data_IF_186214387618
#
_entry.id   IF_186214387618
#
_cell.length_a   1.000
_cell.length_b   1.000
_cell.length_c   1.000
_cell.angle_alpha   90.00
_cell.angle_beta   90.00
_cell.angle_gamma   90.00
#
_symmetry.space_group_name_H-M   'P 1'
#
loop_
_entity.id
_entity.type
_entity.pdbx_description
1 polymer ?
#
# COMPACT_ATOMS: atom_id res chain seq x y z
N UNK A 1 -5.17 45.37 17.66
CA UNK A 1 -4.51 45.43 18.91
C UNK A 1 -3.36 44.20 18.88
N UNK A 2 -2.01 44.26 19.52
CA UNK A 2 -0.89 43.54 19.59
C UNK A 2 -1.31 42.47 21.07
N UNK A 3 -1.89 41.41 20.65
CA UNK A 3 -1.32 40.54 22.41
C UNK A 3 0.61 40.39 21.83
N UNK A 4 1.02 40.81 22.71
CA UNK A 4 2.48 40.63 22.41
C UNK A 4 3.33 39.09 22.56
N UNK A 5 4.01 39.30 21.51
CA UNK A 5 5.31 38.01 21.70
C UNK A 5 5.64 38.35 22.90
N UNK A 6 5.44 37.60 23.55
CA UNK A 6 6.25 37.38 24.77
C UNK A 6 6.85 36.28 24.78
N UNK A 7 8.34 36.53 25.08
CA UNK A 7 9.68 35.41 25.02
C UNK A 7 9.66 34.33 25.53
N UNK A 8 8.92 33.15 24.49
CA UNK A 8 9.31 31.86 25.14
C UNK A 8 10.57 31.32 26.04
N UNK A 9 10.76 31.76 27.16
CA UNK A 9 11.82 31.56 27.74
C UNK A 9 12.56 29.90 27.42
N UNK A 10 13.26 29.68 27.07
CA UNK A 10 13.80 28.20 27.40
C UNK A 10 13.50 27.73 28.53
N UNK A 11 12.34 26.83 28.30
CA UNK A 11 11.39 26.31 29.77
C UNK A 11 12.63 25.21 30.04
N UNK A 12 13.08 24.94 30.81
CA UNK A 12 14.16 24.20 31.55
C UNK A 12 13.60 22.95 32.08
N UNK A 13 12.34 22.47 32.47
CA UNK A 13 11.96 21.77 33.29
C UNK A 13 10.74 21.42 33.68
N UNK A 14 10.20 20.39 33.46
CA UNK A 14 8.78 20.37 34.32
C UNK A 14 8.06 21.26 34.85
N UNK A 15 9.01 21.15 36.04
CA UNK A 15 7.86 22.27 37.25
C UNK A 15 7.72 23.63 36.55
N UNK A 16 8.72 24.04 35.80
CA UNK A 16 8.66 25.52 34.86
C UNK A 16 7.67 25.33 33.99
N UNK A 17 7.48 24.46 33.38
CA UNK A 17 6.34 23.89 32.20
C UNK A 17 4.98 24.44 32.75
N UNK A 18 4.52 23.05 34.08
CA UNK A 18 3.38 23.31 34.70
C UNK A 18 3.36 24.68 35.26
N UNK A 19 4.23 24.95 35.96
CA UNK A 19 3.60 26.29 36.60
C UNK A 19 3.22 27.84 35.09
N UNK A 20 4.03 27.87 34.51
CA UNK A 20 3.82 28.48 33.32
C UNK A 20 2.00 28.49 32.62
N UNK A 21 2.41 26.98 32.12
CA UNK A 21 0.78 27.21 31.56
C UNK A 21 -0.41 27.03 32.74
N UNK A 22 -0.10 26.70 33.85
CA UNK A 22 -1.07 27.35 34.66
C UNK A 22 -0.80 28.48 35.27
N UNK A 23 -0.31 29.12 35.21
CA UNK A 23 -0.17 30.90 35.22
C UNK A 23 -0.84 31.47 34.55
N UNK A 24 -0.42 31.07 33.18
CA UNK A 24 -1.10 31.61 31.81
C UNK A 24 -2.72 31.22 31.54
N UNK A 25 -3.27 30.00 32.00
CA UNK A 25 -4.32 29.72 32.29
C UNK A 25 -5.41 30.56 33.54
N UNK A 26 -4.28 31.13 34.42
CA UNK A 26 -5.28 32.10 35.59
C UNK A 26 -5.72 31.11 36.89
N UNK A 27 -5.13 29.83 36.71
CA UNK A 27 -5.72 28.81 37.58
C UNK A 27 -5.10 29.01 38.75
N UNK A 28 -5.77 28.65 40.00
CA UNK A 28 -4.94 28.53 40.93
C UNK A 28 -4.70 27.35 41.21
N UNK A 29 -3.40 26.92 42.02
CA UNK A 29 -3.11 25.40 42.81
C UNK A 29 -4.33 24.27 42.94
N UNK A 30 -5.21 24.91 43.58
CA UNK A 30 -6.63 23.98 44.42
C UNK A 30 -7.83 24.29 42.89
N UNK A 31 -8.07 25.31 42.09
CA UNK A 31 -8.10 24.48 40.81
C UNK A 31 -7.75 23.83 40.29
N UNK A 32 -6.26 23.61 39.63
CA UNK A 32 -5.43 22.91 39.15
C UNK A 32 -5.52 21.24 39.83
N UNK A 33 -5.76 21.09 41.11
CA UNK A 33 -5.65 20.07 42.04
C UNK A 33 -7.18 19.24 41.99
N UNK A 34 -8.29 20.39 41.84
CA UNK A 34 -9.54 19.50 41.12
C UNK A 34 -9.67 19.16 39.90
N UNK A 35 -9.47 19.71 38.95
CA UNK A 35 -9.32 19.92 37.88
C UNK A 35 -8.54 18.15 37.50
N UNK A 36 -7.04 18.21 37.65
CA UNK A 36 -6.37 16.81 37.80
C UNK A 36 -7.02 16.16 38.55
N UNK A 37 -7.43 16.19 39.32
CA UNK A 37 -6.89 14.75 40.27
C UNK A 37 -5.89 14.78 41.16
N UNK A 38 -4.82 15.40 41.18
CA UNK A 38 -3.88 15.33 41.57
C UNK A 38 -3.26 16.43 42.47
N UNK A 39 -3.07 15.85 44.18
CA UNK A 39 -3.07 16.60 45.04
C UNK A 39 -2.54 18.00 45.22
N UNK A 40 -2.91 19.11 45.48
CA UNK A 40 -2.53 20.50 46.06
C UNK A 40 -0.95 20.64 46.42
N UNK A 41 -0.70 19.40 47.31
CA UNK A 41 0.74 19.25 47.74
C UNK A 41 1.60 18.87 46.88
N UNK A 42 1.33 18.02 46.09
CA UNK A 42 2.17 17.71 44.90
C UNK A 42 2.67 18.17 43.50
N UNK A 43 1.10 19.01 43.53
CA UNK A 43 1.29 20.15 42.28
C UNK A 43 2.51 21.27 42.63
N UNK A 44 2.57 21.68 43.71
CA UNK A 44 3.58 22.63 44.19
C UNK A 44 4.91 22.02 44.22
N UNK A 45 4.74 20.74 44.95
CA UNK A 45 6.32 20.27 44.99
C UNK A 45 6.69 19.80 43.25
N UNK A 46 6.33 19.77 42.34
CA UNK A 46 6.26 19.59 41.13
C UNK A 46 6.96 21.03 40.66
N UNK A 47 5.97 22.01 40.95
CA UNK A 47 6.34 23.59 40.12
C UNK A 47 7.41 23.93 40.86
N UNK A 48 7.42 23.41 41.99
CA UNK A 48 9.09 24.14 42.59
C UNK A 48 10.36 23.21 42.93
N UNK A 49 10.08 22.46 41.55
CA UNK A 49 11.43 21.43 41.08
C UNK A 49 11.81 20.52 42.58
N UNK A 50 10.75 20.21 43.43
CA UNK A 50 11.06 19.86 44.91
C UNK A 50 11.14 17.80 44.46
N UNK A 51 10.31 17.77 42.99
CA UNK A 51 10.04 16.71 42.39
C UNK A 51 10.73 16.89 40.89
N UNK A 52 11.93 16.61 40.60
CA UNK A 52 12.52 16.70 39.79
C UNK A 52 12.25 15.51 38.65
N UNK A 53 11.84 14.39 38.77
CA UNK A 53 11.04 13.59 38.21
C UNK A 53 9.81 12.79 38.81
N UNK A 54 8.76 13.74 38.45
CA UNK A 54 7.41 13.07 38.45
C UNK A 54 6.88 12.10 37.40
N UNK A 55 6.32 10.79 38.05
CA UNK A 55 5.84 9.96 37.68
C UNK A 55 5.04 10.46 36.47
N UNK A 56 4.73 10.05 35.39
CA UNK A 56 4.57 9.95 34.33
C UNK A 56 2.86 9.94 34.55
N UNK A 57 2.48 8.82 35.20
CA UNK A 57 0.95 8.84 35.72
C UNK A 57 0.21 10.13 36.43
N UNK A 58 1.59 11.02 37.09
CA UNK A 58 0.95 11.83 38.18
C UNK A 58 1.05 13.31 36.90
N UNK A 59 2.05 13.33 35.93
CA UNK A 59 2.60 14.69 35.36
C UNK A 59 1.42 14.52 33.65
N UNK A 60 0.51 13.46 33.17
CA UNK A 60 -0.37 13.39 32.19
C UNK A 60 -1.42 14.26 32.44
N UNK A 61 -2.16 13.73 34.17
CA UNK A 61 -3.70 14.42 34.43
C UNK A 61 -3.41 16.32 34.29
N UNK A 62 -1.87 16.57 34.94
CA UNK A 62 -1.70 18.14 34.82
C UNK A 62 -1.52 18.67 33.65
N UNK A 63 -1.07 18.07 32.82
CA UNK A 63 -0.88 18.14 31.31
C UNK A 63 -2.56 18.59 30.58
N UNK A 64 -3.04 17.43 30.87
CA UNK A 64 -4.52 17.37 29.96
C UNK A 64 -5.36 18.50 30.70
N UNK A 65 -5.72 18.92 32.12
CA UNK A 65 -6.03 19.80 32.87
C UNK A 65 -5.40 21.30 32.45
N UNK A 66 -4.50 21.28 31.69
CA UNK A 66 -4.13 22.56 31.53
C UNK A 66 -3.68 22.40 29.95
N UNK A 67 -4.07 21.95 29.30
CA UNK A 67 -4.25 21.79 27.78
C UNK A 67 -2.79 21.91 27.64
N UNK A 68 -1.61 21.32 28.10
CA UNK A 68 -0.39 21.54 27.12
C UNK A 68 -0.18 20.30 26.42
N UNK A 69 0.31 21.18 24.86
CA UNK A 69 0.17 20.18 24.04
C UNK A 69 1.61 18.86 24.22
N UNK A 70 1.14 17.62 23.64
CA UNK A 70 1.83 16.46 24.32
C UNK A 70 3.09 16.57 23.55
N UNK A 71 3.58 17.31 22.59
CA UNK A 71 5.00 17.25 21.87
C UNK A 71 5.87 17.34 23.35
N UNK A 72 5.48 18.78 23.35
CA UNK A 72 6.25 19.92 24.28
C UNK A 72 6.82 19.10 25.78
N UNK A 73 5.62 18.31 26.18
CA UNK A 73 5.87 17.76 27.80
C UNK A 73 6.52 16.39 27.28
N UNK A 74 6.48 15.77 26.22
CA UNK A 74 7.00 14.53 25.67
C UNK A 74 8.27 14.74 26.10
N UNK A 75 9.14 15.82 25.10
CA UNK A 75 10.13 16.68 24.91
C UNK A 75 11.14 16.41 26.03
N UNK A 76 10.23 17.30 27.18
CA UNK A 76 11.01 17.42 28.43
C UNK A 76 10.84 16.42 28.98
N UNK A 77 10.22 15.01 28.68
CA UNK A 77 10.07 14.21 30.01
C UNK A 77 11.01 13.34 29.00
N UNK A 78 11.45 13.21 28.09
CA UNK A 78 12.12 12.26 28.06
C UNK A 78 13.87 12.40 27.98
N UNK A 79 14.07 13.47 28.54
CA UNK A 79 15.19 14.40 28.88
C UNK A 79 15.22 13.36 30.39
N UNK A 80 14.52 13.32 31.19
CA UNK A 80 14.71 13.09 32.33
C UNK A 80 14.63 11.69 32.62
N UNK A 81 13.69 11.16 32.23
CA UNK A 81 13.37 9.76 32.15
C UNK A 81 14.08 8.71 31.08
N UNK A 82 15.04 8.11 31.39
CA UNK A 82 16.25 7.63 30.42
C UNK A 82 15.67 5.37 30.38
N UNK A 83 15.08 5.55 31.06
CA UNK A 83 14.48 3.55 31.48
C UNK A 83 13.40 4.06 29.61
N UNK A 84 14.08 2.68 29.54
CA UNK A 84 12.95 1.72 27.62
C UNK A 84 12.00 1.93 28.16
N UNK A 85 11.75 1.07 29.17
CA UNK A 85 10.14 0.50 29.93
C UNK A 85 9.43 2.12 29.87
N UNK A 86 9.70 3.12 30.32
CA UNK A 86 9.31 4.22 30.43
C UNK A 86 9.26 5.18 29.04
N UNK A 87 9.64 4.75 27.92
CA UNK A 87 9.70 5.32 27.26
C UNK A 87 8.76 5.09 26.42
N UNK A 88 8.70 3.43 26.07
CA UNK A 88 7.85 2.35 25.70
C UNK A 88 6.46 2.77 25.75
N UNK A 89 6.11 3.22 27.03
CA UNK A 89 4.81 3.31 28.01
C UNK A 89 4.73 4.65 27.07
N UNK A 90 5.32 5.80 27.34
CA UNK A 90 4.93 7.20 26.85
C UNK A 90 4.81 6.68 25.35
N UNK A 91 5.53 6.35 24.50
CA UNK A 91 5.53 5.87 22.66
C UNK A 91 4.17 5.42 22.60
N UNK A 92 3.22 4.57 23.59
CA UNK A 92 2.11 4.07 23.57
C UNK A 92 1.12 4.95 23.89
N UNK A 93 1.09 6.10 24.45
CA UNK A 93 0.26 6.84 25.43
C UNK A 93 0.40 7.84 23.91
N UNK A 94 1.88 8.29 23.49
CA UNK A 94 1.50 9.39 22.30
C UNK A 94 0.77 8.64 21.22
N UNK A 95 0.86 7.52 20.60
CA UNK A 95 0.15 6.59 19.64
C UNK A 95 -1.52 6.70 20.33
N UNK A 96 -2.08 6.57 21.32
CA UNK A 96 -3.32 6.57 21.71
C UNK A 96 -3.65 7.80 21.65
N UNK A 97 -3.05 8.80 21.57
CA UNK A 97 -3.60 9.82 22.27
C UNK A 97 -3.58 11.05 21.16
N UNK A 98 -3.40 11.02 19.65
CA UNK A 98 -3.17 11.83 18.95
C UNK A 98 -1.32 12.51 18.51
N UNK A 99 -0.82 11.27 18.38
CA UNK A 99 0.92 11.20 18.15
C UNK A 99 0.69 11.11 16.62
N UNK A 100 1.75 12.25 16.11
CA UNK A 100 1.67 12.14 14.36
C UNK A 100 2.75 11.30 14.66
N UNK A 101 3.24 10.84 13.27
CA UNK A 101 4.41 9.72 12.41
C UNK A 101 5.52 10.12 13.29
N UNK A 102 5.88 11.12 13.16
CA UNK A 102 7.05 12.07 13.24
C UNK A 102 7.32 12.48 15.02
N UNK A 103 6.52 12.26 15.93
CA UNK A 103 6.66 12.14 17.54
C UNK A 103 6.64 11.09 17.74
N UNK A 104 5.93 9.80 17.20
CA UNK A 104 5.78 8.69 17.30
C UNK A 104 7.69 8.10 17.21
N UNK A 105 7.79 8.23 16.00
CA UNK A 105 9.63 8.15 15.33
C UNK A 105 10.30 8.92 16.61
N UNK A 106 9.98 10.19 16.64
CA UNK A 106 11.15 10.48 17.90
C UNK A 106 10.92 9.75 19.27
N UNK A 107 9.99 9.80 19.86
CA UNK A 107 10.14 8.97 21.35
C UNK A 107 10.95 7.59 20.60
N UNK A 108 10.33 7.15 19.80
CA UNK A 108 11.05 5.50 19.06
C UNK A 108 12.69 6.22 19.49
N UNK A 109 13.48 7.28 18.80
CA UNK A 109 14.38 7.15 18.27
C UNK A 109 15.02 7.48 19.79
N UNK A 110 14.57 8.07 20.91
CA UNK A 110 14.66 8.04 22.37
C UNK A 110 14.99 6.84 22.56
N UNK A 111 13.79 5.61 22.66
CA UNK A 111 13.43 4.76 23.78
C UNK A 111 15.01 3.39 22.74
N UNK A 112 15.63 3.66 21.46
CA UNK A 112 16.40 3.04 21.10
C UNK A 112 17.92 3.76 21.51
N UNK A 113 18.02 4.95 22.11
CA UNK A 113 18.70 5.83 23.07
C UNK A 113 19.21 5.29 24.45
N UNK A 114 17.89 4.45 24.91
CA UNK A 114 18.03 4.03 26.09
C UNK A 114 19.32 3.23 26.92
N UNK A 115 19.87 3.68 28.06
CA UNK A 115 21.00 2.91 28.55
C UNK A 115 20.77 1.69 29.36
N UNK A 116 19.44 1.63 29.66
CA UNK A 116 19.37 0.41 30.36
C UNK A 116 19.17 -0.80 29.97
N UNK A 117 19.63 -1.08 28.20
CA UNK A 117 19.61 -2.10 27.52
C UNK A 117 20.29 -2.41 26.59
N UNK A 118 20.78 -3.66 25.96
CA UNK A 118 21.45 -3.09 24.95
C UNK A 118 20.89 -2.97 23.08
N UNK A 119 21.68 -2.37 22.09
CA UNK A 119 21.00 -2.43 21.48
C UNK A 119 20.18 -3.02 20.27
N UNK A 120 20.84 -4.65 20.45
CA UNK A 120 20.04 -5.57 20.09
C UNK A 120 18.47 -5.79 20.48
N UNK A 121 18.76 -5.76 21.95
CA UNK A 121 17.21 -6.22 22.66
C UNK A 121 16.37 -5.05 22.41
N UNK A 122 16.62 -3.49 22.56
CA UNK A 122 15.98 -2.60 22.24
C UNK A 122 15.37 -2.50 21.13
N UNK A 123 16.17 -3.03 19.63
CA UNK A 123 15.91 -3.12 18.48
C UNK A 123 14.85 -4.20 18.16
N UNK A 124 14.90 -5.30 19.01
CA UNK A 124 13.86 -6.31 19.17
C UNK A 124 12.78 -5.84 19.73
N UNK A 125 12.62 -5.18 20.75
CA UNK A 125 11.51 -4.81 21.31
C UNK A 125 10.31 -3.97 20.50
N UNK A 126 11.16 -2.81 20.37
CA UNK A 126 10.72 -1.53 19.33
C UNK A 126 10.42 -2.49 17.81
N UNK A 127 10.57 -3.59 17.50
CA UNK A 127 10.31 -4.52 16.70
C UNK A 127 8.15 -4.93 16.69
N UNK A 128 8.97 -5.67 17.75
CA UNK A 128 7.68 -6.15 18.48
C UNK A 128 6.51 -5.16 18.72
N UNK A 129 6.78 -4.04 19.14
CA UNK A 129 5.89 -2.77 19.83
C UNK A 129 4.96 -2.54 18.44
N UNK A 130 6.48 -2.46 17.16
CA UNK A 130 5.50 -2.00 15.85
C UNK A 130 4.34 -2.65 15.00
N UNK A 131 4.93 -4.09 15.53
CA UNK A 131 3.97 -5.15 14.84
C UNK A 131 2.45 -4.80 15.18
N UNK A 132 2.52 -4.34 16.81
CA UNK A 132 1.14 -3.93 17.41
C UNK A 132 0.44 -2.08 17.14
N UNK A 133 0.89 -1.93 16.13
CA UNK A 133 0.53 -0.45 15.75
C UNK A 133 -0.69 -0.58 14.71
N UNK A 134 -2.07 -0.47 14.38
CA UNK A 134 -3.16 -0.21 13.90
C UNK A 134 -3.12 1.31 12.37
N UNK A 135 -2.18 2.01 12.85
CA UNK A 135 -1.98 3.13 12.08
C UNK A 135 -0.70 2.57 11.40
N UNK A 136 -1.19 2.68 9.95
CA UNK A 136 -0.11 2.36 9.07
C UNK A 136 0.91 3.07 9.16
N UNK A 137 0.57 5.20 9.02
CA UNK A 137 1.82 5.94 9.16
C UNK A 137 2.66 5.72 9.93
N UNK A 138 2.29 5.82 11.18
CA UNK A 138 3.05 5.73 12.62
C UNK A 138 3.89 4.32 12.14
N UNK A 139 3.14 2.90 12.01
CA UNK A 139 3.77 2.14 11.95
C UNK A 139 4.85 2.04 10.95
N UNK A 140 4.70 2.57 9.71
CA UNK A 140 5.61 2.82 8.80
C UNK A 140 6.93 3.32 9.47
N UNK A 141 6.61 4.48 9.90
CA UNK A 141 7.49 5.31 10.75
C UNK A 141 8.49 4.67 11.23
N UNK A 142 7.86 3.70 12.72
CA UNK A 142 8.42 2.77 13.23
C UNK A 142 9.51 1.74 12.83
N UNK A 143 8.90 1.07 11.74
CA UNK A 143 9.63 0.48 10.71
C UNK A 143 10.98 1.38 10.18
N UNK A 144 10.72 1.79 10.03
CA UNK A 144 12.14 2.78 8.85
C UNK A 144 13.07 3.13 10.03
N UNK A 145 12.32 3.31 10.88
CA UNK A 145 13.83 4.04 12.50
C UNK A 145 14.32 2.96 12.93
N UNK A 146 13.66 1.09 12.90
CA UNK A 146 14.43 0.67 13.27
C UNK A 146 15.45 0.35 12.13
N UNK A 147 14.92 0.19 10.60
CA UNK A 147 16.22 -0.02 9.32
C UNK A 147 16.90 1.02 9.41
N UNK A 148 17.04 2.27 9.95
CA UNK A 148 17.87 3.05 9.80
C UNK A 148 18.85 2.90 11.15
N UNK A 149 18.41 2.68 12.02
CA UNK A 149 19.26 2.71 13.73
C UNK A 149 19.79 1.05 13.13
N UNK A 150 19.19 -0.35 12.67
CA UNK A 150 19.92 -1.23 12.44
C UNK A 150 20.76 -1.18 11.62
N UNK A 151 20.61 -0.57 10.19
CA UNK A 151 22.25 -0.13 9.70
C UNK A 151 22.76 0.19 10.09
N UNK A 152 23.16 1.44 10.96
CA UNK A 152 23.93 2.34 11.39
C UNK A 152 24.65 1.41 12.65
N UNK A 153 23.99 0.63 13.31
CA UNK A 153 24.29 -0.53 14.46
C UNK A 153 25.16 -2.17 13.95
N UNK A 154 24.49 -2.19 12.74
CA UNK A 154 24.88 -3.65 12.05
C UNK A 154 23.85 -4.79 12.72
N UNK A 155 22.58 -4.54 12.68
CA UNK A 155 21.86 -5.44 13.75
C UNK A 155 21.16 -6.10 12.33
N UNK A 156 21.87 -6.72 11.31
CA UNK A 156 21.16 -7.34 10.27
C UNK A 156 20.21 -8.02 10.08
N UNK A 157 19.67 -8.80 11.62
CA UNK A 157 18.09 -9.47 11.46
C UNK A 157 17.12 -8.64 11.00
N UNK A 158 17.41 -7.53 12.09
CA UNK A 158 15.98 -6.25 12.42
C UNK A 158 16.44 -5.53 11.19
N UNK A 159 17.39 -4.99 10.61
CA UNK A 159 17.33 -4.61 9.37
C UNK A 159 16.79 -5.30 8.49
N UNK A 160 16.96 -6.84 7.68
CA UNK A 160 16.15 -7.79 6.94
C UNK A 160 14.68 -7.40 7.49
N UNK A 161 14.38 -7.50 8.72
CA UNK A 161 13.38 -7.60 9.18
C UNK A 161 12.33 -6.32 8.75
N UNK A 162 13.06 -5.08 8.75
CA UNK A 162 12.36 -3.92 9.00
C UNK A 162 12.41 -3.69 7.46
N UNK A 163 13.08 -4.01 6.87
CA UNK A 163 12.89 -3.44 5.54
C UNK A 163 11.96 -4.43 4.57
N UNK A 164 11.64 -6.14 5.17
CA UNK A 164 10.79 -6.44 4.33
C UNK A 164 9.11 -5.38 5.57
N UNK A 165 9.08 -5.31 6.48
CA UNK A 165 7.81 -4.60 6.78
C UNK A 165 8.05 -3.28 6.22
N UNK A 166 8.72 -2.78 5.53
CA UNK A 166 8.38 -1.01 5.28
C UNK A 166 8.34 -1.46 3.92
N UNK A 167 8.20 -2.61 3.12
CA UNK A 167 8.19 -3.04 2.15
C UNK A 167 6.71 -3.52 1.61
N UNK A 168 6.08 -4.42 2.42
CA UNK A 168 4.61 -4.74 2.67
C UNK A 168 3.86 -3.62 3.46
N UNK A 169 4.09 -2.97 3.62
CA UNK A 169 3.54 -1.99 3.96
C UNK A 169 3.00 -0.58 2.59
N UNK A 170 4.14 -0.49 1.95
CA UNK A 170 4.24 0.59 1.17
C UNK A 170 4.01 -0.17 -0.17
N UNK A 171 4.32 -1.49 -0.60
CA UNK A 171 3.51 -2.03 -1.54
C UNK A 171 2.03 -2.07 -1.67
N UNK A 172 1.63 -1.79 -1.03
CA UNK A 172 -0.42 -1.62 -0.95
C UNK A 172 -0.45 -0.19 -1.64
N UNK A 173 0.41 0.75 -1.72
CA UNK A 173 -0.41 1.77 -2.39
C UNK A 173 0.33 2.04 -3.84
N UNK A 174 -0.63 1.53 -4.56
CA UNK A 174 -0.83 1.40 -5.89
C UNK A 174 -0.25 2.31 -6.68
N UNK A 175 -0.59 3.71 -6.18
CA UNK A 175 0.12 4.96 -7.10
C UNK A 175 1.37 4.95 -7.01
N UNK A 176 2.09 4.71 -6.64
CA UNK A 176 3.73 4.15 -6.48
C UNK A 176 4.41 2.88 -6.57
N UNK A 177 2.77 1.28 -7.24
CA UNK A 177 3.77 0.45 -7.51
C UNK A 177 5.20 -0.03 -8.09
N UNK A 178 5.43 0.56 -9.02
CA UNK A 178 6.97 0.59 -10.10
C UNK A 178 7.91 1.72 -9.25
N UNK A 179 7.61 2.61 -8.86
CA UNK A 179 8.52 2.92 -8.04
C UNK A 179 8.86 2.51 -6.32
N UNK A 180 7.61 1.91 -5.70
CA UNK A 180 8.27 0.95 -4.71
C UNK A 180 9.13 -0.28 -5.06
N UNK A 181 8.49 -0.83 -6.22
CA UNK A 181 9.09 -2.12 -6.16
C UNK A 181 10.45 -2.02 -6.50
N UNK A 182 10.85 -1.27 -7.85
CA UNK A 182 12.20 -0.61 -7.86
C UNK A 182 13.36 -0.27 -6.83
N UNK A 183 12.66 1.04 -5.80
CA UNK A 183 13.29 0.69 -4.52
C UNK A 183 13.69 -0.30 -3.68
N UNK A 184 12.76 -1.31 -3.35
CA UNK A 184 12.54 -2.33 -2.68
C UNK A 184 12.89 -3.73 -2.95
N UNK A 185 13.10 -3.90 -4.32
CA UNK A 185 13.51 -5.25 -4.59
C UNK A 185 14.93 -5.42 -4.40
N UNK A 186 15.58 -4.79 -4.11
CA UNK A 186 17.17 -5.35 -3.53
C UNK A 186 17.24 -5.98 -1.81
N UNK A 187 15.86 -5.89 -1.48
CA UNK A 187 15.76 -6.72 0.15
C UNK A 187 16.01 -8.22 -0.06
N UNK A 188 16.26 -8.47 -1.00
CA UNK A 188 16.23 -10.01 -1.57
C UNK A 188 17.84 -10.19 -1.18
N UNK A 189 18.69 -9.71 -1.16
CA UNK A 189 20.34 -9.33 -0.51
C UNK A 189 20.62 -9.38 0.81
N UNK A 190 19.18 -9.62 1.49
CA UNK A 190 19.01 -9.43 3.14
C UNK A 190 18.47 -10.78 3.53
N UNK A 191 17.90 -11.88 2.31
CA UNK A 191 16.96 -12.80 2.49
C UNK A 191 17.71 -13.63 3.62
N UNK A 192 18.69 -14.19 3.68
CA UNK A 192 19.76 -15.02 4.38
C UNK A 192 19.32 -14.40 5.50
N UNK A 193 19.28 -13.27 6.20
CA UNK A 193 19.01 -13.48 7.72
C UNK A 193 17.40 -13.45 8.33
N UNK A 194 16.20 -13.04 7.48
CA UNK A 194 15.26 -13.98 7.35
C UNK A 194 15.00 -14.97 7.52
N UNK A 195 13.74 -15.46 8.74
CA UNK A 195 12.93 -17.08 8.95
C UNK A 195 12.71 -17.38 7.39
N UNK A 196 12.56 -18.95 7.30
CA UNK A 196 12.28 -18.96 5.77
C UNK A 196 10.74 -18.69 5.57
N UNK A 197 9.67 -18.61 6.79
CA UNK A 197 8.43 -18.00 6.68
C UNK A 197 8.11 -16.49 6.27
N UNK A 198 9.69 -15.51 6.72
CA UNK A 198 9.54 -14.48 6.21
C UNK A 198 10.25 -14.51 4.76
N UNK A 199 11.36 -15.32 4.41
CA UNK A 199 11.48 -15.16 2.77
C UNK A 199 10.71 -15.65 2.08
N UNK A 200 9.89 -16.64 2.57
CA UNK A 200 8.03 -17.33 1.52
C UNK A 200 7.57 -16.24 1.05
N UNK A 201 7.62 -14.79 2.36
CA UNK A 201 6.70 -14.17 2.77
C UNK A 201 7.21 -12.90 1.13
N UNK A 202 8.66 -12.77 1.76
CA UNK A 202 9.48 -11.62 0.61
C UNK A 202 9.20 -12.18 -0.64
N UNK A 203 9.42 -13.36 -1.14
CA UNK A 203 9.84 -13.58 -2.29
C UNK A 203 8.27 -13.74 -3.56
N UNK A 204 7.45 -14.34 -2.49
CA UNK A 204 6.18 -14.37 -3.44
C UNK A 204 5.43 -12.83 -3.39
N UNK A 205 5.69 -11.89 -2.20
CA UNK A 205 4.99 -10.92 -2.30
C UNK A 205 5.98 -9.60 -3.60
N UNK A 206 7.05 -10.33 -3.43
CA UNK A 206 7.83 -9.06 -4.24
C UNK A 206 7.20 -10.08 -6.16
N UNK A 207 7.59 -11.33 -5.93
CA UNK A 207 6.97 -12.15 -7.29
C UNK A 207 5.90 -11.54 -7.88
N UNK A 208 4.78 -11.78 -7.01
CA UNK A 208 3.23 -10.99 -7.31
C UNK A 208 3.63 -9.57 -7.66
N UNK A 209 4.31 -9.02 -7.50
CA UNK A 209 4.25 -7.48 -7.34
C UNK A 209 5.28 -6.68 -8.99
N UNK A 210 6.08 -8.13 -9.31
CA UNK A 210 7.05 -8.15 -10.86
C UNK A 210 5.82 -8.26 -11.69
N UNK A 211 5.15 -9.48 -11.52
CA UNK A 211 3.88 -10.13 -12.11
C UNK A 211 2.49 -8.82 -12.64
N UNK A 212 2.28 -8.31 -11.41
CA UNK A 212 1.86 -6.68 -11.60
C UNK A 212 2.42 -5.72 -12.32
N UNK A 213 3.15 -5.89 -12.71
CA UNK A 213 4.35 -4.91 -13.58
C UNK A 213 4.70 -5.59 -14.54
N UNK A 214 4.57 -6.51 -15.25
CA UNK A 214 4.41 -7.31 -16.50
C UNK A 214 6.30 -7.39 -16.67
N UNK A 215 6.70 -7.99 -14.71
CA UNK A 215 8.22 -8.11 -15.21
C UNK A 215 8.18 -9.91 -15.04
N UNK A 216 7.55 -10.32 -16.08
CA UNK A 216 7.74 -11.53 -15.84
C UNK A 216 8.95 -12.53 -15.29
N UNK A 217 9.84 -12.50 -16.25
CA UNK A 217 11.15 -12.85 -15.75
C UNK A 217 11.46 -12.97 -14.26
N UNK A 218 11.56 -11.49 -13.98
CA UNK A 218 11.91 -11.21 -12.29
C UNK A 218 10.61 -11.79 -11.70
N UNK A 219 9.58 -11.74 -12.03
CA UNK A 219 8.46 -12.64 -11.45
C UNK A 219 8.42 -14.12 -11.20
N UNK A 220 9.20 -14.93 -12.17
CA UNK A 220 9.64 -16.35 -12.26
C UNK A 220 10.46 -16.72 -11.48
N UNK A 221 11.85 -15.69 -11.47
CA UNK A 221 13.00 -16.15 -10.69
C UNK A 221 12.26 -16.37 -8.90
N UNK A 222 11.61 -14.65 -8.51
CA UNK A 222 11.09 -14.83 -7.19
C UNK A 222 10.12 -15.86 -6.76
N UNK A 223 9.10 -16.47 -7.46
CA UNK A 223 7.77 -17.06 -7.52
C UNK A 223 8.89 -18.43 -7.98
N UNK A 224 10.25 -19.41 -8.17
CA UNK A 224 10.86 -20.36 -8.33
C UNK A 224 11.67 -20.72 -6.30
N UNK A 225 11.86 -19.24 -5.95
CA UNK A 225 12.23 -19.64 -4.51
C UNK A 225 11.67 -19.96 -4.03
N UNK A 226 10.15 -19.12 -3.70
CA UNK A 226 8.81 -19.48 -3.15
C UNK A 226 8.70 -21.15 -2.73
N UNK A 227 9.06 -21.79 -4.35
CA UNK A 227 9.05 -23.14 -4.47
C UNK A 227 9.94 -24.29 -3.88
N UNK A 228 11.11 -23.30 -3.32
CA UNK A 228 11.93 -24.03 -2.32
C UNK A 228 11.93 -23.70 -1.27
N UNK A 229 11.56 -23.28 -0.70
CA UNK A 229 11.33 -22.79 0.60
C UNK A 229 10.43 -23.21 1.22
N UNK A 230 8.98 -22.84 0.68
CA UNK A 230 7.36 -23.18 1.43
C UNK A 230 6.73 -24.90 1.14
N UNK A 231 6.48 -25.02 2.36
CA UNK A 231 5.79 -26.11 1.77
C UNK A 231 4.89 -26.52 0.95
N UNK A 232 4.30 -27.91 0.35
CA UNK A 232 3.69 -27.64 -1.16
C UNK A 232 2.09 -27.50 -0.42
N UNK A 233 1.67 -27.45 0.52
CA UNK A 233 0.72 -26.96 1.10
C UNK A 233 0.36 -25.96 1.87
N UNK A 234 1.30 -25.16 1.47
CA UNK A 234 1.65 -23.67 2.05
C UNK A 234 0.53 -22.49 1.14
N UNK A 235 -0.11 -21.58 1.45
CA UNK A 235 -0.50 -20.91 0.43
C UNK A 235 0.37 -20.08 -0.32
N UNK A 236 1.35 -19.91 0.01
CA UNK A 236 2.17 -18.78 -0.90
C UNK A 236 2.74 -19.77 -1.89
N UNK A 237 2.85 -20.96 -1.76
CA UNK A 237 3.88 -22.07 -2.84
C UNK A 237 2.18 -22.28 -3.84
N UNK A 238 1.17 -22.80 -3.15
CA UNK A 238 0.12 -22.81 -4.42
C UNK A 238 -0.20 -21.51 -5.31
N UNK A 239 -0.42 -20.58 -4.72
CA UNK A 239 -0.26 -19.02 -5.15
C UNK A 239 0.69 -19.07 -6.08
N UNK A 240 2.24 -19.03 -5.94
CA UNK A 240 3.42 -19.24 -6.87
C UNK A 240 3.36 -19.73 -7.98
N UNK A 241 2.75 -21.32 -7.81
CA UNK A 241 2.22 -21.99 -9.12
C UNK A 241 1.53 -21.35 -10.34
N UNK A 242 0.77 -20.41 -9.78
CA UNK A 242 -0.32 -19.78 -10.93
C UNK A 242 0.18 -18.45 -10.87
N UNK A 243 1.06 -18.05 -10.23
CA UNK A 243 1.99 -16.74 -10.98
C UNK A 243 2.82 -17.32 -12.06
N UNK A 244 3.83 -18.18 -11.98
CA UNK A 244 4.60 -19.10 -12.75
C UNK A 244 3.64 -19.36 -13.74
N UNK A 245 2.55 -19.90 -14.09
CA UNK A 245 1.82 -20.30 -15.02
C UNK A 245 1.39 -19.13 -15.35
N UNK A 246 1.27 -17.88 -15.34
CA UNK A 246 0.70 -17.17 -15.79
C UNK A 246 1.80 -15.90 -17.05
N UNK A 247 3.26 -16.28 -16.04
CA UNK A 247 4.22 -15.56 -16.31
C UNK A 247 4.80 -16.48 -17.74
N UNK A 248 5.03 -17.55 -17.51
CA UNK A 248 5.38 -18.52 -18.74
C UNK A 248 4.17 -18.40 -19.97
N UNK A 249 2.70 -18.42 -19.68
CA UNK A 249 2.24 -18.18 -20.75
C UNK A 249 1.93 -16.60 -21.47
N UNK A 250 2.33 -15.81 -20.40
CA UNK A 250 3.06 -14.13 -21.02
C UNK A 250 4.06 -14.18 -21.78
N UNK A 251 5.15 -15.19 -21.66
CA UNK A 251 6.67 -14.97 -22.00
C UNK A 251 6.19 -16.20 -23.13
N UNK A 252 4.98 -16.99 -24.09
CA UNK A 252 5.18 -17.73 -24.83
C UNK A 252 5.93 -18.70 -24.26
N UNK A 253 6.11 -19.47 -23.37
CA UNK A 253 6.56 -20.47 -23.12
C UNK A 253 5.15 -21.92 -22.69
N UNK A 254 4.53 -21.69 -23.23
CA UNK A 254 3.18 -22.70 -23.33
C UNK A 254 3.65 -24.24 -22.30
N UNK A 255 4.87 -24.65 -23.12
CA UNK A 255 4.99 -25.96 -22.03
C UNK A 255 5.33 -25.89 -20.78
N UNK A 256 5.94 -24.83 -20.77
CA UNK A 256 5.94 -24.56 -18.70
C UNK A 256 4.95 -24.21 -18.23
N UNK A 257 3.96 -23.28 -18.96
CA UNK A 257 2.59 -23.07 -18.29
C UNK A 257 1.88 -23.91 -18.12
N UNK A 258 1.57 -24.74 -19.21
CA UNK A 258 0.98 -26.51 -19.01
C UNK A 258 1.15 -26.88 -18.07
N UNK A 259 2.79 -27.28 -17.70
CA UNK A 259 3.47 -28.05 -16.38
C UNK A 259 3.32 -27.32 -14.84
N UNK A 260 2.89 -26.07 -14.76
CA UNK A 260 2.81 -25.35 -13.60
C UNK A 260 1.20 -25.70 -13.76
N UNK A 261 0.53 -25.35 -14.28
CA UNK A 261 -1.13 -25.60 -14.83
C UNK A 261 -1.57 -26.70 -13.96
N UNK A 262 -0.64 -28.15 -14.26
CA UNK A 262 -0.70 -29.56 -13.94
C UNK A 262 -0.79 -29.09 -12.52
N UNK A 263 0.48 -28.58 -11.85
CA UNK A 263 0.72 -28.10 -10.35
C UNK A 263 0.09 -27.86 -9.78
N UNK A 264 -1.08 -26.26 -10.15
CA UNK A 264 -1.59 -25.47 -9.41
C UNK A 264 -3.25 -26.48 -9.47
N UNK A 265 -3.62 -27.05 -10.46
CA UNK A 265 -4.79 -27.89 -10.75
C UNK A 265 -5.09 -28.94 -9.40
N UNK A 266 -3.80 -29.46 -8.94
CA UNK A 266 -3.83 -30.47 -7.39
C UNK A 266 -4.85 -30.15 -6.50
N UNK A 267 -5.00 -28.18 -6.58
CA UNK A 267 -5.36 -28.19 -4.59
C UNK A 267 -6.80 -27.63 -5.31
N UNK A 268 -7.46 -28.58 -4.84
CA UNK A 268 -9.03 -27.88 -4.63
C UNK A 268 -9.74 -26.97 -4.07
N UNK A 269 -9.43 -25.50 -4.22
CA UNK A 269 -9.87 -24.14 -3.73
C UNK A 269 -10.74 -23.48 -5.02
N UNK A 270 -11.85 -23.04 -4.71
CA UNK A 270 -12.85 -22.53 -5.76
C UNK A 270 -11.84 -21.17 -6.66
N UNK A 271 -11.54 -20.59 -6.30
CA UNK A 271 -10.48 -19.65 -6.92
C UNK A 271 -9.61 -20.31 -8.03
N UNK A 272 -9.11 -21.37 -7.77
CA UNK A 272 -7.61 -22.17 -8.04
C UNK A 272 -8.95 -22.79 -9.51
N UNK A 273 -10.18 -23.06 -9.48
CA UNK A 273 -11.30 -23.55 -10.65
C UNK A 273 -11.04 -22.70 -11.19
N UNK A 274 -11.78 -21.62 -11.25
CA UNK A 274 -11.84 -20.41 -11.91
C UNK A 274 -10.05 -19.63 -12.53
N UNK A 275 -9.24 -19.48 -12.23
CA UNK A 275 -8.48 -19.35 -12.95
C UNK A 275 -7.75 -20.48 -13.87
N UNK A 276 -8.10 -21.56 -13.08
CA UNK A 276 -7.19 -22.90 -14.12
C UNK A 276 -8.23 -22.85 -15.19
N UNK A 277 -9.66 -22.82 -15.32
CA UNK A 277 -11.33 -22.56 -16.45
C UNK A 277 -10.49 -21.92 -17.72
N UNK A 278 -10.37 -20.00 -16.80
CA UNK A 278 -9.47 -19.02 -17.25
C UNK A 278 -8.47 -19.44 -18.26
N UNK A 279 -7.32 -19.68 -17.59
CA UNK A 279 -6.10 -20.57 -18.92
C UNK A 279 -6.22 -21.36 -19.30
N UNK A 280 -6.91 -22.46 -19.12
CA UNK A 280 -7.35 -23.65 -20.35
C UNK A 280 -8.22 -22.81 -21.15
N UNK A 281 -8.67 -22.03 -21.31
CA UNK A 281 -9.53 -21.27 -22.58
C UNK A 281 -8.81 -20.34 -23.26
N UNK A 282 -7.42 -19.52 -22.32
CA UNK A 282 -6.22 -19.05 -23.14
C UNK A 282 -5.56 -19.56 -23.67
N UNK A 283 -4.88 -21.10 -22.96
CA UNK A 283 -4.56 -21.93 -24.33
C UNK A 283 -5.27 -22.54 -25.34
N UNK A 284 -6.29 -23.31 -25.21
CA UNK A 284 -6.92 -23.30 -26.40
C UNK A 284 -7.22 -22.18 -27.15
N UNK A 285 -7.03 -20.96 -27.04
CA UNK A 285 -7.44 -19.69 -27.55
C UNK A 285 -6.10 -19.77 -28.74
N UNK A 286 -4.62 -19.46 -27.94
CA UNK A 286 -3.61 -19.38 -28.32
C UNK A 286 -3.45 -20.57 -29.48
N UNK A 287 -3.83 -22.13 -29.22
CA UNK A 287 -3.84 -23.17 -30.08
C UNK A 287 -4.29 -23.42 -31.53
N UNK A 288 -5.09 -22.25 -31.75
CA UNK A 288 -6.47 -22.09 -32.94
C UNK A 288 -7.52 -22.53 -32.60
N UNK A 289 -7.97 -23.27 -30.97
CA UNK A 289 -9.11 -23.81 -30.64
C UNK A 289 -10.00 -22.86 -30.23
N UNK A 290 -10.61 -21.90 -31.34
CA UNK A 290 -11.33 -20.31 -30.66
C UNK A 290 -12.62 -20.85 -30.33
N UNK A 291 -13.43 -21.57 -30.82
CA UNK A 291 -14.63 -21.84 -30.48
C UNK A 291 -14.34 -22.99 -29.20
N UNK A 292 -13.95 -23.63 -28.87
CA UNK A 292 -13.44 -24.48 -27.67
C UNK A 292 -13.55 -23.05 -26.65
N UNK A 293 -12.20 -22.81 -26.98
CA UNK A 293 -12.31 -21.43 -25.71
C UNK A 293 -13.48 -20.16 -25.57
N UNK A 294 -14.25 -19.81 -26.55
CA UNK A 294 -15.74 -19.15 -26.53
C UNK A 294 -16.49 -20.02 -25.62
N UNK A 295 -16.46 -21.09 -25.96
CA UNK A 295 -17.76 -21.67 -25.00
C UNK A 295 -17.65 -21.92 -24.10
N UNK A 296 -16.59 -22.18 -23.37
CA UNK A 296 -15.64 -22.74 -21.84
C UNK A 296 -15.77 -21.21 -21.45
N UNK A 297 -15.67 -20.03 -21.87
CA UNK A 297 -15.53 -18.33 -21.22
C UNK A 297 -17.25 -18.32 -20.90
N UNK A 298 -18.44 -18.37 -22.17
CA UNK A 298 -19.35 -17.98 -21.92
C UNK A 298 -19.61 -19.34 -21.16
N UNK A 299 -19.41 -20.24 -20.93
CA UNK A 299 -20.32 -21.35 -19.86
C UNK A 299 -19.85 -20.39 -18.54
N UNK A 300 -18.60 -20.29 -18.25
CA UNK A 300 -17.81 -19.99 -16.93
C UNK A 300 -18.86 -18.30 -16.74
N UNK A 301 -18.99 -17.60 -17.45
CA UNK A 301 -19.90 -16.42 -17.21
C UNK A 301 -21.31 -16.21 -16.49
N UNK A 302 -21.89 -17.97 -16.54
CA UNK A 302 -22.93 -17.66 -16.76
C UNK A 302 -23.29 -17.99 -14.54
N UNK A 303 -22.12 -18.08 -13.87
CA UNK A 303 -21.40 -18.60 -12.64
C UNK A 303 -20.64 -17.78 -11.93
N UNK A 304 -20.04 -16.90 -12.38
CA UNK A 304 -18.76 -15.94 -12.04
C UNK A 304 -19.42 -14.97 -10.96
N UNK A 305 -18.53 -14.59 -10.16
CA UNK A 305 -18.69 -13.42 -9.62
C UNK A 305 -18.13 -12.06 -10.65
N UNK A 306 -17.97 -10.66 -10.17
CA UNK A 306 -17.78 -9.62 -11.11
C UNK A 306 -16.41 -9.70 -11.34
N UNK A 307 -15.59 -9.46 -10.73
CA UNK A 307 -14.43 -9.86 -10.77
C UNK A 307 -13.39 -11.08 -11.62
N UNK A 308 -14.33 -11.96 -11.73
CA UNK A 308 -13.79 -13.26 -12.98
C UNK A 308 -14.64 -13.18 -14.19
N UNK A 309 -15.55 -12.48 -13.87
CA UNK A 309 -16.41 -12.28 -15.16
C UNK A 309 -15.94 -11.32 -16.09
N UNK A 310 -14.54 -10.03 -15.44
CA UNK A 310 -13.98 -9.25 -16.15
C UNK A 310 -12.68 -9.97 -16.74
N UNK A 311 -12.38 -10.82 -16.26
CA UNK A 311 -11.61 -11.80 -16.64
C UNK A 311 -11.62 -12.21 -17.96
N UNK A 312 -12.99 -13.15 -17.83
CA UNK A 312 -13.38 -13.67 -18.88
C UNK A 312 -14.13 -12.57 -20.09
N UNK A 313 -14.47 -11.73 -19.71
CA UNK A 313 -14.88 -10.49 -20.82
C UNK A 313 -13.73 -10.26 -21.79
N UNK A 314 -13.00 -9.67 -21.12
CA UNK A 314 -11.56 -9.33 -21.84
C UNK A 314 -11.06 -10.46 -22.75
N UNK A 315 -11.13 -11.45 -22.20
CA UNK A 315 -10.45 -12.60 -22.80
C UNK A 315 -11.46 -13.13 -24.41
N UNK A 316 -12.82 -12.97 -24.18
CA UNK A 316 -13.47 -13.54 -25.25
C UNK A 316 -13.61 -11.88 -26.10
N UNK A 317 -13.56 -10.98 -25.49
CA UNK A 317 -13.13 -9.33 -26.97
C UNK A 317 -11.99 -9.57 -27.56
N UNK A 318 -10.78 -10.27 -26.93
CA UNK A 318 -9.91 -10.56 -27.67
C UNK A 318 -10.14 -11.54 -28.95
N UNK A 319 -10.41 -12.52 -28.26
CA UNK A 319 -10.85 -13.79 -29.56
C UNK A 319 -11.70 -13.28 -30.60
N UNK A 320 -12.66 -12.62 -29.97
CA UNK A 320 -13.97 -12.07 -30.94
C UNK A 320 -12.97 -10.77 -32.03
N UNK A 321 -11.91 -10.46 -31.95
CA UNK A 321 -11.65 -9.08 -32.42
C UNK A 321 -10.74 -10.06 -33.59
N UNK A 322 -9.77 -10.57 -32.91
CA UNK A 322 -9.30 -11.32 -33.56
C UNK A 322 -9.83 -12.51 -34.80
N UNK A 323 -10.84 -12.68 -34.16
CA UNK A 323 -11.67 -13.70 -35.89
C UNK A 323 -12.73 -12.30 -36.14
N UNK A 324 -13.02 -11.20 -36.14
CA UNK A 324 -13.63 -10.25 -36.26
C UNK A 324 -15.11 -10.66 -36.33
N UNK A 325 -15.50 -10.75 -35.23
CA UNK A 325 -17.35 -11.38 -35.33
C UNK A 325 -17.42 -9.70 -34.09
N UNK A 326 -17.33 -8.71 -34.58
CA UNK A 326 -17.82 -7.47 -34.06
C UNK A 326 -19.81 -7.58 -32.86
N UNK A 327 -20.38 -8.20 -33.98
CA UNK A 327 -21.65 -9.21 -33.27
C UNK A 327 -21.83 -9.62 -31.98
N UNK A 328 -20.88 -10.92 -31.75
CA UNK A 328 -20.66 -11.69 -30.48
C UNK A 328 -19.95 -10.69 -29.72
N UNK A 329 -18.84 -9.50 -30.32
CA UNK A 329 -18.37 -8.54 -29.21
C UNK A 329 -19.62 -7.72 -28.52
N UNK A 330 -20.76 -7.18 -29.32
CA UNK A 330 -21.58 -6.47 -29.15
C UNK A 330 -22.71 -7.08 -28.30
N UNK A 331 -22.91 -7.99 -28.33
CA UNK A 331 -23.69 -8.93 -27.62
C UNK A 331 -23.16 -9.06 -26.42
N UNK A 332 -21.68 -9.33 -26.58
CA UNK A 332 -20.84 -9.41 -24.76
C UNK A 332 -21.39 -8.26 -23.78
N UNK A 333 -21.04 -7.17 -24.59
CA UNK A 333 -20.60 -5.94 -23.95
C UNK A 333 -22.09 -5.20 -23.33
N UNK A 334 -23.54 -6.20 -23.90
CA UNK A 334 -24.43 -5.95 -23.07
C UNK A 334 -24.85 -6.82 -21.32
N UNK A 335 -23.45 -7.64 -21.45
CA UNK A 335 -23.60 -8.54 -19.79
C UNK A 335 -23.22 -7.20 -18.60
N UNK A 336 -23.87 -7.27 -17.54
CA UNK A 336 -23.37 -6.27 -16.77
C UNK A 336 -22.30 -6.44 -15.71
N UNK A 337 -21.21 -5.61 -16.03
CA UNK A 337 -20.47 -5.05 -15.24
C UNK A 337 -20.86 -3.87 -14.40
N UNK A 338 -20.66 -4.17 -12.72
CA UNK A 338 -21.09 -3.22 -12.15
C UNK A 338 -19.43 -2.44 -11.50
N UNK A 339 -18.78 -1.42 -11.68
CA UNK A 339 -17.38 -0.80 -11.99
C UNK A 339 -17.51 -0.25 -9.62
N UNK A 340 -18.68 -0.27 -9.21
CA UNK A 340 -18.45 -0.24 -7.75
C UNK A 340 -18.43 -1.58 -6.77
N UNK A 341 -18.80 -2.50 -7.69
CA UNK A 341 -18.95 -3.98 -6.85
C UNK A 341 -17.33 -4.51 -7.41
N UNK A 342 -16.73 -4.17 -8.11
CA UNK A 342 -15.07 -4.30 -8.73
C UNK A 342 -13.68 -4.35 -7.94
N UNK A 343 -13.37 -5.10 -7.48
CA UNK A 343 -12.31 -5.16 -6.27
C UNK A 343 -11.41 -3.98 -6.48
N UNK A 344 -10.85 -3.26 -5.40
CA UNK A 344 -9.89 -1.96 -5.74
C UNK A 344 -8.97 -2.13 -4.54
N UNK A 345 -8.56 -3.36 -4.09
CA UNK A 345 -7.81 -4.12 -3.16
C UNK A 345 -6.60 -5.06 -4.14
N UNK A 346 -6.63 -4.99 -5.22
CA UNK A 346 -5.54 -5.78 -6.22
C UNK A 346 -5.58 -4.91 -7.51
N UNK A 347 -4.45 -5.04 -7.61
CA UNK A 347 -3.78 -3.98 -8.85
C UNK A 347 -3.82 -4.24 -10.51
N UNK A 348 -4.06 -5.92 -10.03
CA UNK A 348 -4.60 -7.24 -11.87
C UNK A 348 -6.09 -6.54 -11.61
N UNK A 349 -6.93 -6.61 -10.77
CA UNK A 349 -8.20 -6.25 -10.91
C UNK A 349 -8.39 -4.77 -11.58
N UNK A 350 -7.69 -3.98 -10.87
CA UNK A 350 -7.99 -2.35 -11.57
C UNK A 350 -7.15 -2.62 -12.98
N UNK A 351 -6.33 -3.44 -13.18
CA UNK A 351 -5.84 -3.41 -14.62
C UNK A 351 -6.70 -3.84 -15.57
N UNK A 352 -7.56 -4.83 -15.63
CA UNK A 352 -8.53 -6.00 -16.15
C UNK A 352 -9.80 -5.08 -15.79
N UNK A 353 -9.96 -4.08 -15.50
CA UNK A 353 -11.21 -3.09 -15.49
C UNK A 353 -10.80 -2.25 -16.73
N UNK A 354 -9.77 -1.73 -16.66
CA UNK A 354 -8.89 -0.58 -17.52
C UNK A 354 -8.98 -1.19 -18.85
N UNK A 355 -8.21 -2.49 -19.00
CA UNK A 355 -8.43 -3.41 -20.22
C UNK A 355 -9.81 -3.44 -21.14
N UNK A 356 -10.53 -3.72 -19.89
CA UNK A 356 -12.24 -3.97 -20.03
C UNK A 356 -12.65 -2.57 -21.26
N UNK A 357 -12.72 -1.49 -20.48
CA UNK A 357 -13.06 -0.31 -21.36
C UNK A 357 -12.16 0.25 -22.35
N UNK A 358 -11.10 -0.26 -22.41
CA UNK A 358 -9.59 -0.20 -23.74
C UNK A 358 -10.71 -1.33 -24.68
N UNK A 359 -10.72 -2.29 -24.56
CA UNK A 359 -11.42 -3.19 -25.72
C UNK A 359 -12.96 -2.86 -25.76
N UNK A 360 -13.42 -2.01 -24.83
CA UNK A 360 -14.85 -1.44 -24.85
C UNK A 360 -14.65 -0.24 -26.26
N UNK A 361 -13.58 0.40 -25.86
CA UNK A 361 -12.82 1.62 -26.72
C UNK A 361 -12.80 1.43 -28.40
N UNK A 362 -11.92 -0.01 -28.37
CA UNK A 362 -11.57 -0.68 -29.48
C UNK A 362 -12.89 -0.95 -30.36
N UNK A 363 -13.89 -1.70 -29.65
CA UNK A 363 -15.56 -2.34 -30.38
C UNK A 363 -16.21 -0.92 -30.93
N UNK A 364 -15.75 0.43 -30.13
CA UNK A 364 -16.83 1.57 -30.74
C UNK A 364 -16.33 2.46 -31.49
N UNK A 365 -14.86 2.29 -31.54
CA UNK A 365 -14.13 2.51 -32.58
C UNK A 365 -14.82 1.69 -34.26
N UNK A 366 -14.48 0.72 -33.91
CA UNK A 366 -14.74 -0.39 -35.06
C UNK A 366 -16.05 0.19 -35.83
N UNK A 367 -17.48 0.31 -34.91
CA UNK A 367 -18.71 0.22 -35.38
C UNK A 367 -18.88 2.02 -35.59
N UNK A 368 -17.15 2.90 -35.79
CA UNK A 368 -18.19 4.45 -36.25
C UNK A 368 -18.47 5.14 -35.11
N UNK A 369 -18.45 4.95 -33.51
CA UNK A 369 -19.11 5.54 -32.42
C UNK A 369 -17.72 6.23 -31.72
N UNK A 370 -17.18 7.05 -32.66
CA UNK A 370 -15.80 7.54 -31.98
C UNK A 370 -15.97 8.36 -30.64
N UNK A 371 -17.13 9.10 -30.36
CA UNK A 371 -17.53 9.64 -29.26
C UNK A 371 -17.28 8.48 -27.56
N UNK A 372 -17.70 7.28 -27.98
CA UNK A 372 -17.98 6.90 -26.84
C UNK A 372 -17.04 5.91 -26.82
N UNK A 373 -15.82 5.95 -28.06
CA UNK A 373 -14.71 5.26 -28.19
C UNK A 373 -13.65 5.95 -27.22
N UNK A 374 -13.74 7.42 -27.72
CA UNK A 374 -12.24 8.03 -26.91
C UNK A 374 -12.60 8.31 -25.35
N UNK A 375 -14.08 8.31 -25.02
CA UNK A 375 -14.81 8.10 -23.68
C UNK A 375 -13.80 6.97 -22.84
N UNK A 376 -14.04 5.42 -23.46
CA UNK A 376 -13.99 4.72 -23.05
C UNK A 376 -12.05 4.79 -22.77
N UNK A 377 -11.68 4.89 -23.94
CA UNK A 377 -10.15 4.69 -23.82
C UNK A 377 -9.94 5.91 -22.55
N UNK A 378 -9.99 7.00 -22.33
CA UNK A 378 -10.21 7.98 -21.41
C UNK A 378 -10.41 7.33 -19.85
N UNK A 379 -11.47 6.66 -20.09
CA UNK A 379 -12.08 5.92 -18.75
C UNK A 379 -10.58 4.73 -18.56
N UNK A 380 -10.11 3.80 -19.51
CA UNK A 380 -9.01 2.89 -19.66
C UNK A 380 -8.02 3.54 -18.74
N UNK A 381 -7.71 4.66 -19.56
CA UNK A 381 -6.34 5.44 -18.78
C UNK A 381 -6.39 5.38 -17.43
N UNK A 382 -7.71 6.31 -16.93
CA UNK A 382 -7.81 6.20 -15.68
C UNK A 382 -7.42 5.53 -15.20
N UNK A 383 -8.14 4.11 -15.34
CA UNK A 383 -7.98 3.17 -14.26
C UNK A 383 -6.49 2.65 -14.37
N UNK A 384 -5.54 2.80 -15.29
CA UNK A 384 -4.03 2.92 -15.32
C UNK A 384 -3.41 3.32 -14.55
N UNK A 385 -3.70 4.78 -14.54
CA UNK A 385 -3.02 5.38 -13.58
C UNK A 385 -3.64 5.24 -12.32
N UNK A 386 -4.26 4.68 -12.10
CA UNK A 386 -4.79 4.06 -10.26
C UNK A 386 -3.23 3.06 -9.76
N UNK A 387 -2.88 2.39 -10.84
CA UNK A 387 -1.97 1.39 -10.57
C UNK A 387 -0.58 1.77 -10.89
N UNK A 388 -0.72 3.03 -11.03
CA UNK A 388 1.20 3.38 -11.60
C UNK A 388 1.97 2.91 -12.80
N UNK A 389 0.56 2.45 -13.75
CA UNK A 389 0.82 1.85 -15.03
C UNK A 389 0.69 3.55 -16.40
N UNK A 390 2.03 3.72 -16.61
CA UNK A 390 1.80 5.05 -17.58
C UNK A 390 2.32 4.57 -18.66
N UNK A 391 2.39 3.19 -19.08
CA UNK A 391 2.59 2.80 -20.29
C UNK A 391 1.59 2.46 -21.05
N UNK A 392 0.30 1.53 -20.52
CA UNK A 392 -0.86 1.30 -20.82
C UNK A 392 -1.66 2.70 -20.70
N UNK A 393 -1.48 3.61 -20.02
CA UNK A 393 -1.83 5.32 -19.82
C UNK A 393 -1.58 5.58 -20.89
N UNK A 394 -0.49 5.77 -21.26
CA UNK A 394 -0.27 6.42 -22.51
C UNK A 394 -0.84 5.61 -23.99
N UNK A 395 -0.24 4.64 -24.00
CA UNK A 395 -1.08 3.70 -25.39
C UNK A 395 -2.39 4.64 -25.44
N UNK A 396 -3.73 4.27 -24.26
CA UNK A 396 -4.65 4.74 -24.27
C UNK A 396 -4.99 5.71 -25.09
N UNK A 397 -4.11 6.78 -24.49
CA UNK A 397 -4.45 8.68 -25.36
C UNK A 397 -3.65 8.20 -26.69
N UNK A 398 -2.89 7.61 -26.95
CA UNK A 398 -1.96 7.38 -28.10
C UNK A 398 -3.31 7.18 -29.00
N UNK A 399 -4.27 6.00 -28.92
CA UNK A 399 -4.81 5.47 -29.77
C UNK A 399 -6.47 6.61 -29.86
N UNK A 400 -6.41 7.14 -28.95
CA UNK A 400 -7.14 8.72 -29.10
C UNK A 400 -7.17 8.73 -30.43
N UNK A 401 -5.78 9.68 -30.39
CA UNK A 401 -5.14 10.49 -31.79
C UNK A 401 -4.71 9.35 -32.68
N UNK A 402 -4.56 8.04 -32.82
CA UNK A 402 -4.57 6.95 -34.04
C UNK A 402 -6.03 6.68 -34.76
N UNK A 403 -6.77 7.17 -33.72
CA UNK A 403 -8.20 7.12 -34.01
C UNK A 403 -8.85 8.06 -34.88
N UNK A 404 -8.35 9.18 -34.86
CA UNK A 404 -8.97 10.31 -35.74
C UNK A 404 -7.77 10.27 -37.26
N UNK A 405 -6.74 9.71 -36.89
CA UNK A 405 -5.58 10.06 -37.80
C UNK A 405 -6.26 8.96 -39.16
N UNK A 406 -6.57 8.30 -38.38
CA UNK A 406 -7.35 6.59 -39.40
C UNK A 406 -8.04 7.13 -40.03
N UNK A 407 -9.05 7.62 -39.61
CA UNK A 407 -10.11 8.32 -40.14
C UNK A 407 -10.63 9.29 -41.14
N UNK A 408 -9.24 10.26 -40.99
CA UNK A 408 -9.06 11.65 -41.16
C UNK A 408 -10.06 12.43 -41.32
N UNK A 409 -10.13 12.42 -39.65
CA UNK A 409 -11.13 13.50 -39.05
C UNK A 409 -10.64 14.43 -38.16
N UNK A 410 -10.98 15.97 -38.11
CA UNK A 410 -10.27 16.55 -37.17
C UNK A 410 -10.29 16.45 -35.95
N UNK A 411 -9.79 16.25 -34.80
CA UNK A 411 -10.29 16.32 -33.04
C UNK A 411 -10.78 17.56 -33.32
N UNK A 412 -12.47 17.13 -32.14
CA UNK A 412 -13.43 18.16 -31.81
C UNK A 412 -12.36 18.87 -30.96
N UNK A 413 -13.15 19.89 -30.30
CA UNK A 413 -13.05 20.98 -29.47
C UNK A 413 -13.59 20.03 -27.97
N UNK A 414 -14.61 19.07 -28.14
CA UNK A 414 -14.85 18.49 -27.02
C UNK A 414 -14.15 17.29 -26.73
N UNK A 415 -13.07 16.42 -27.53
CA UNK A 415 -12.09 15.58 -26.98
C UNK A 415 -11.29 16.27 -26.50
N UNK A 416 -10.39 17.47 -26.84
CA UNK A 416 -9.48 18.13 -26.32
C UNK A 416 -9.94 18.82 -24.90
N UNK A 417 -11.20 18.84 -24.44
CA UNK A 417 -11.91 18.96 -23.29
C UNK A 417 -11.82 17.86 -22.40
N UNK A 418 -12.03 16.68 -22.69
CA UNK A 418 -12.07 15.46 -22.20
C UNK A 418 -10.46 15.19 -21.35
N UNK A 419 -9.62 15.48 -22.74
CA UNK A 419 -8.11 15.26 -22.59
C UNK A 419 -7.82 15.84 -21.28
N UNK A 420 -8.23 17.42 -21.10
CA UNK A 420 -7.67 18.52 -20.13
C UNK A 420 -8.50 17.76 -18.97
N UNK A 421 -9.66 17.30 -19.24
CA UNK A 421 -10.04 16.75 -17.95
C UNK A 421 -9.72 15.92 -16.85
N UNK A 422 -8.79 14.73 -17.61
CA UNK A 422 -8.26 13.57 -17.66
C UNK A 422 -7.19 14.08 -16.96
N UNK A 423 -6.04 14.81 -17.45
CA UNK A 423 -4.97 15.65 -16.81
C UNK A 423 -5.34 16.62 -15.73
N UNK A 424 -6.28 17.12 -15.52
CA UNK A 424 -6.16 17.88 -14.55
C UNK A 424 -6.73 16.91 -13.42
N UNK A 425 -7.23 15.25 -13.52
CA UNK A 425 -7.68 14.87 -12.18
C UNK A 425 -6.55 14.13 -12.09
N UNK A 426 -6.16 13.63 -12.99
CA UNK A 426 -4.33 12.76 -12.88
C UNK A 426 -3.54 13.20 -12.30
N UNK A 427 -3.59 15.25 -12.29
CA UNK A 427 -2.21 15.84 -11.65
C UNK A 427 -3.02 16.04 -9.90
N UNK A 428 -4.18 16.11 -9.66
CA UNK A 428 -4.83 15.82 -8.57
C UNK A 428 -4.21 14.95 -7.70
N UNK A 429 -4.25 13.52 -8.32
CA UNK A 429 -3.47 12.55 -7.27
C UNK A 429 -1.91 12.61 -6.60
N UNK A 430 -1.09 13.09 -8.02
CA UNK A 430 0.47 13.73 -7.66
C UNK A 430 0.40 14.74 -6.34
N UNK A 431 -0.28 15.58 -6.31
CA UNK A 431 -0.19 16.58 -5.80
C UNK A 431 -0.92 16.27 -4.22
N UNK A 432 -1.69 15.60 -3.47
CA UNK A 432 -2.05 14.83 -2.68
C UNK A 432 -0.75 14.55 -1.84
N UNK A 433 0.74 14.34 -2.49
CA UNK A 433 1.81 13.48 -1.61
C UNK A 433 2.66 14.50 -2.49
N UNK A 434 2.64 15.57 -2.54
CA UNK A 434 3.74 16.49 -2.17
C UNK A 434 3.58 17.26 -0.83
N UNK A 435 2.76 17.40 -0.24
CA UNK A 435 2.59 17.68 1.40
C UNK A 435 3.25 17.00 2.47
N UNK A 436 4.25 15.77 1.90
CA UNK A 436 4.65 14.88 2.71
C UNK A 436 6.04 15.14 2.92
N UNK A 437 7.19 16.00 2.43
CA UNK A 437 8.03 16.28 2.43
C UNK A 437 8.70 17.22 3.51
#
# INVERSE_FOLDING_TARGET
>A
MRVGAYRMAQILSIGELIHSYRRNSGMTLAQLSETSGVHKGTISKIENEDVKRPEYTTLRPLVEALRIPLDTVVELYLSVDKRAEMRLHILQDVIQHSGSAQLAQKVGAKFLESPSDDSHSLVERLYGFAGTVECKEIRLALYQLIVDYSRDHGIMPFLAKGLLQVYLIERDDFTRLRAVYNGRKYIVEYAHFLSCEDRTILYYKLGIHAFNLFLYRESIDLCLHVLQEADADNWYYINALGILRDSYFYLEDYDKSEYYSIQYEKYDYPHIKAYSLLMKASLNARRGNSEVAIELLKNFLKQCNQDDALLAINQLLKIYFKGNRLYEAEQLLTHPICPKSISTNNPNIISQLAEYYYHRAEYFIAVDDLDKGISDFLESALHYSKINDTDHEKECINQIVHSHLQQNLDMPISTLAKLNTFYKRSAAKEHKLEGFM
#
